data_IF_038673096063
#
_entry.id   IF_038673096063
#
_cell.length_a   1.000
_cell.length_b   1.000
_cell.length_c   1.000
_cell.angle_alpha   90.00
_cell.angle_beta   90.00
_cell.angle_gamma   90.00
#
_symmetry.space_group_name_H-M   'P 1'
#
loop_
_entity.id
_entity.type
_entity.pdbx_description
1 polymer ?
#
# COMPACT_ATOMS: atom_id res chain seq x y z
N UNK A 1 18.32 -20.30 10.71
CA UNK A 1 18.42 -21.37 11.47
C UNK A 1 18.04 -20.63 13.05
N UNK A 2 17.15 -20.74 13.56
CA UNK A 2 16.98 -20.64 14.80
C UNK A 2 17.07 -21.29 15.87
N UNK A 3 18.24 -21.38 16.89
CA UNK A 3 18.62 -22.33 17.98
C UNK A 3 18.22 -21.90 19.49
N UNK A 4 17.27 -22.49 19.93
CA UNK A 4 17.20 -22.64 21.01
C UNK A 4 17.40 -23.34 22.19
N UNK A 5 18.14 -23.22 23.56
CA UNK A 5 18.86 -23.81 24.31
C UNK A 5 19.08 -22.98 25.86
N UNK A 6 20.22 -23.32 26.45
CA UNK A 6 20.46 -22.48 27.46
C UNK A 6 20.73 -20.70 27.29
N UNK A 7 20.98 -20.84 25.63
CA UNK A 7 20.63 -19.19 25.51
C UNK A 7 20.31 -19.36 23.35
N UNK A 8 19.36 -18.05 23.37
CA UNK A 8 18.96 -17.99 22.16
C UNK A 8 19.72 -17.30 21.22
N UNK A 9 19.89 -18.04 20.14
CA UNK A 9 20.80 -17.89 18.80
C UNK A 9 20.12 -17.67 17.71
N UNK A 10 20.09 -16.77 16.69
CA UNK A 10 19.76 -16.57 15.16
C UNK A 10 21.16 -16.60 14.15
N UNK A 11 21.01 -17.64 13.15
CA UNK A 11 21.90 -17.30 12.04
C UNK A 11 21.20 -17.02 11.25
N UNK A 12 21.51 -16.42 10.13
CA UNK A 12 20.65 -15.53 8.96
C UNK A 12 21.80 -15.41 7.79
N UNK A 13 21.57 -15.46 7.00
CA UNK A 13 22.33 -15.00 5.57
C UNK A 13 22.16 -13.22 5.02
N UNK A 14 21.27 -12.77 5.48
CA UNK A 14 20.67 -11.95 5.24
C UNK A 14 19.65 -10.89 7.03
N UNK A 15 19.58 -9.90 6.28
CA UNK A 15 18.91 -8.61 7.39
C UNK A 15 17.38 -9.43 7.17
N UNK A 16 16.86 -9.59 6.12
CA UNK A 16 15.15 -10.16 6.00
C UNK A 16 15.37 -11.56 7.13
N UNK A 17 16.29 -12.30 6.78
CA UNK A 17 15.89 -13.66 7.56
C UNK A 17 16.24 -13.54 8.98
N UNK A 18 16.87 -12.43 9.76
CA UNK A 18 16.98 -11.92 11.05
C UNK A 18 15.36 -11.99 11.65
N UNK A 19 14.68 -10.65 10.59
CA UNK A 19 13.44 -10.36 11.16
C UNK A 19 12.39 -11.72 11.01
N UNK A 20 12.73 -12.65 10.53
CA UNK A 20 11.80 -13.51 9.98
C UNK A 20 12.11 -14.76 11.06
N UNK A 21 13.29 -15.06 11.58
CA UNK A 21 13.56 -16.01 12.82
C UNK A 21 12.98 -15.35 14.29
N UNK A 22 12.96 -13.64 14.35
CA UNK A 22 12.99 -13.25 15.45
C UNK A 22 11.14 -13.27 15.18
N UNK A 23 10.40 -13.37 14.39
CA UNK A 23 8.66 -13.48 14.10
C UNK A 23 8.79 -14.82 14.18
N UNK A 24 9.60 -16.22 14.12
CA UNK A 24 9.33 -17.49 14.74
C UNK A 24 9.36 -17.31 16.00
N UNK A 25 10.53 -16.79 16.64
CA UNK A 25 10.47 -16.80 18.02
C UNK A 25 9.64 -16.23 19.03
N UNK A 26 8.49 -15.21 18.24
CA UNK A 26 7.65 -14.82 19.00
C UNK A 26 6.63 -15.30 18.80
N UNK A 27 6.44 -15.91 17.96
CA UNK A 27 5.40 -17.19 17.81
C UNK A 27 5.76 -18.23 18.64
N UNK A 28 6.65 -18.83 19.30
CA UNK A 28 7.07 -19.73 20.38
C UNK A 28 7.10 -18.73 21.51
N UNK A 29 6.97 -17.61 21.60
CA UNK A 29 6.98 -16.75 23.20
C UNK A 29 5.45 -17.02 23.23
N UNK A 30 4.79 -16.93 22.01
CA UNK A 30 3.15 -16.73 22.56
C UNK A 30 2.61 -17.84 22.72
N UNK A 31 3.22 -19.07 22.23
CA UNK A 31 2.42 -20.81 22.50
C UNK A 31 3.10 -20.96 23.48
N UNK A 32 4.58 -21.29 24.23
CA UNK A 32 5.26 -21.82 25.20
C UNK A 32 5.32 -20.45 26.69
N UNK A 33 4.84 -19.09 26.49
CA UNK A 33 4.91 -18.15 27.08
C UNK A 33 6.79 -18.01 27.68
N UNK A 34 7.12 -18.26 28.87
CA UNK A 34 8.57 -17.86 28.66
C UNK A 34 9.63 -19.13 28.78
N UNK A 35 8.50 -20.03 29.15
CA UNK A 35 9.67 -21.61 28.64
C UNK A 35 9.25 -22.44 27.80
N UNK A 36 10.52 -21.90 26.59
CA UNK A 36 10.07 -22.40 25.22
C UNK A 36 11.64 -23.76 25.22
N UNK A 37 10.59 -24.98 24.60
CA UNK A 37 11.54 -26.06 24.51
C UNK A 37 12.87 -25.88 23.86
N UNK A 38 13.67 -26.70 24.05
CA UNK A 38 15.16 -26.95 23.60
C UNK A 38 14.99 -26.92 21.82
N UNK A 39 14.64 -26.39 20.90
CA UNK A 39 14.73 -26.50 19.64
C UNK A 39 15.32 -25.73 18.73
N UNK A 40 15.79 -26.91 17.42
CA UNK A 40 16.40 -26.55 16.09
C UNK A 40 15.93 -26.02 14.94
N UNK A 41 15.49 -25.08 14.45
CA UNK A 41 14.90 -24.65 13.41
C UNK A 41 15.67 -24.55 12.29
N UNK A 42 15.45 -25.27 11.04
CA UNK A 42 16.01 -24.17 9.95
C UNK A 42 15.29 -24.21 8.90
N UNK A 43 14.71 -22.91 8.96
CA UNK A 43 13.95 -22.82 7.72
C UNK A 43 14.09 -21.76 6.43
N UNK A 44 13.65 -21.54 5.20
CA UNK A 44 13.83 -20.89 4.19
C UNK A 44 12.30 -20.79 3.18
N UNK A 45 11.88 -19.65 3.34
CA UNK A 45 11.14 -19.25 2.57
C UNK A 45 10.43 -20.15 0.96
N UNK A 46 9.79 -20.96 0.77
CA UNK A 46 10.03 -21.63 -0.88
C UNK A 46 9.49 -20.97 -2.01
N UNK A 47 8.68 -19.32 -1.63
CA UNK A 47 8.54 -18.76 -2.66
C UNK A 47 9.35 -17.40 -2.29
N UNK A 48 10.12 -16.32 -3.14
CA UNK A 48 10.96 -15.09 -2.90
C UNK A 48 9.76 -14.01 -2.67
N UNK A 49 8.80 -13.60 -3.68
CA UNK A 49 7.68 -12.84 -3.73
C UNK A 49 6.41 -13.50 -2.79
N UNK A 50 6.07 -12.70 -1.15
CA UNK A 50 5.04 -13.24 -0.57
C UNK A 50 4.31 -11.82 -0.35
N UNK A 51 3.09 -11.57 -1.14
CA UNK A 51 2.51 -10.21 -0.96
C UNK A 51 1.16 -10.36 -0.39
N UNK A 52 1.04 -9.15 0.15
CA UNK A 52 -0.52 -8.45 0.69
C UNK A 52 -0.78 -7.21 -0.09
N UNK A 53 -2.03 -7.02 -0.75
CA UNK A 53 -2.75 -5.63 -1.54
C UNK A 53 -3.67 -4.79 -0.04
N UNK A 54 -3.07 -3.65 0.04
CA UNK A 54 -4.05 -2.62 0.61
C UNK A 54 -4.50 -1.74 -0.18
N UNK A 55 -5.59 -1.97 -0.71
CA UNK A 55 -6.88 -0.90 -0.80
C UNK A 55 -6.75 0.18 0.27
N UNK A 56 -6.31 1.69 -0.32
CA UNK A 56 -6.60 2.61 -0.13
C UNK A 56 -6.81 3.78 -0.75
N UNK A 57 -7.02 3.36 -2.14
CA UNK A 57 -7.91 4.11 -3.13
C UNK A 57 -9.60 4.03 -2.33
N UNK A 58 -10.07 2.87 -2.19
CA UNK A 58 -12.04 2.94 -2.42
C UNK A 58 -11.94 3.54 -0.39
N UNK A 59 -11.33 2.99 0.13
CA UNK A 59 -11.39 3.22 1.80
C UNK A 59 -9.52 3.91 2.45
N UNK A 60 -9.36 5.16 2.84
CA UNK A 60 -8.50 5.67 2.81
C UNK A 60 -7.97 4.94 4.57
N UNK A 61 -6.58 4.68 4.77
CA UNK A 61 -6.07 4.13 5.80
C UNK A 61 -5.56 4.93 6.67
N UNK A 62 -5.43 5.29 7.91
CA UNK A 62 -4.88 6.19 8.63
C UNK A 62 -2.75 5.61 8.44
N UNK A 63 -1.92 6.85 8.65
CA UNK A 63 -0.65 5.95 8.54
C UNK A 63 -0.48 4.90 9.21
N UNK A 64 -0.73 5.06 10.77
CA UNK A 64 -0.54 4.17 11.83
C UNK A 64 -1.54 2.77 11.78
N UNK A 65 -2.42 2.69 11.11
CA UNK A 65 -2.96 1.55 10.58
C UNK A 65 -2.55 0.26 9.45
N UNK A 66 -2.30 1.62 8.59
CA UNK A 66 -0.95 0.65 7.35
C UNK A 66 0.26 0.55 8.33
N UNK A 67 0.92 0.98 9.19
CA UNK A 67 2.04 0.36 10.21
C UNK A 67 1.94 -0.79 10.38
N UNK A 68 0.03 -0.75 10.99
CA UNK A 68 -0.09 -2.23 11.78
C UNK A 68 -0.38 -3.05 10.99
N UNK A 69 -0.67 -2.79 9.74
CA UNK A 69 -0.82 -4.37 8.55
C UNK A 69 0.46 -4.42 8.31
N UNK A 70 1.90 -3.51 8.38
CA UNK A 70 3.13 -4.04 8.06
C UNK A 70 3.52 -4.98 9.17
N UNK A 71 3.07 -4.43 10.54
CA UNK A 71 3.35 -5.34 11.16
C UNK A 71 2.76 -7.10 11.65
N UNK A 72 1.59 -7.01 10.92
CA UNK A 72 0.93 -8.44 10.78
C UNK A 72 1.32 -8.92 9.62
N UNK A 73 1.97 -8.30 8.68
CA UNK A 73 2.34 -8.94 7.19
C UNK A 73 3.83 -9.73 7.54
N UNK A 74 4.67 -9.02 8.88
CA UNK A 74 5.70 -9.40 8.79
C UNK A 74 5.68 -10.51 9.89
N UNK A 75 4.38 -10.66 11.02
CA UNK A 75 4.60 -11.86 11.83
C UNK A 75 3.84 -12.94 11.36
N UNK A 76 3.45 -12.39 9.76
CA UNK A 76 3.30 -13.98 8.85
C UNK A 76 4.28 -14.24 7.67
N UNK A 77 5.57 -13.51 8.03
CA UNK A 77 6.50 -13.13 7.21
C UNK A 77 6.98 -13.31 5.85
N UNK A 78 5.13 -12.32 5.30
CA UNK A 78 5.03 -11.55 4.01
C UNK A 78 6.28 -10.96 4.01
N UNK A 79 6.30 -10.44 2.71
CA UNK A 79 7.52 -9.68 2.62
C UNK A 79 7.49 -8.37 1.33
N UNK A 80 6.14 -8.46 0.57
CA UNK A 80 5.73 -7.42 -0.60
C UNK A 80 4.44 -6.93 -0.02
N UNK A 81 4.60 -5.28 0.46
CA UNK A 81 3.50 -4.70 0.43
C UNK A 81 2.87 -3.90 -0.96
N UNK A 82 1.93 -4.29 -1.63
CA UNK A 82 1.10 -3.76 -2.85
C UNK A 82 0.51 -2.58 -2.60
N UNK A 83 0.41 -1.22 -2.68
CA UNK A 83 0.02 -0.52 -1.65
C UNK A 83 -1.01 0.65 -3.22
N UNK A 84 -2.40 0.08 -3.01
CA UNK A 84 -3.19 0.51 -4.14
C UNK A 84 -3.65 1.85 -3.93
N UNK A 85 -2.88 2.33 -4.53
CA UNK A 85 -2.97 4.20 -4.16
C UNK A 85 -4.09 5.20 -4.88
N UNK A 86 -4.81 4.65 -6.42
CA UNK A 86 -5.69 5.29 -6.95
C UNK A 86 -6.31 4.32 -7.15
N UNK A 87 -7.94 5.36 -7.17
CA UNK A 87 -8.89 4.62 -7.64
C UNK A 87 -9.68 5.74 -8.30
N UNK A 88 -11.46 4.94 -9.02
CA UNK A 88 -12.04 6.12 -9.31
C UNK A 88 -12.85 6.82 -8.18
N UNK A 89 -12.89 6.25 -6.54
CA UNK A 89 -13.29 7.06 -5.58
C UNK A 89 -12.36 7.22 -4.66
N UNK A 90 -11.03 7.33 -5.25
CA UNK A 90 -9.78 8.62 -4.62
C UNK A 90 -8.39 8.66 -5.37
N UNK A 91 -8.19 9.31 -4.94
CA UNK A 91 -6.41 9.97 -4.95
C UNK A 91 -5.70 9.87 -3.56
N UNK A 92 -4.67 9.05 -3.29
CA UNK A 92 -4.20 8.68 -2.35
C UNK A 92 -2.96 9.53 -2.12
N UNK A 93 -2.01 9.61 -2.63
CA UNK A 93 -1.12 10.61 -2.64
C UNK A 93 -0.33 11.52 -2.97
N UNK A 94 0.51 12.91 -2.27
CA UNK A 94 0.58 14.30 -2.50
C UNK A 94 1.59 14.27 -3.80
N UNK A 95 0.81 14.75 -5.27
CA UNK A 95 1.85 15.01 -6.02
C UNK A 95 2.24 16.17 -6.59
N UNK A 96 3.54 17.18 -5.99
CA UNK A 96 3.47 19.16 -6.07
C UNK A 96 2.76 19.16 -7.27
N UNK A 97 3.57 18.51 -8.80
CA UNK A 97 3.11 19.27 -9.69
C UNK A 97 1.61 19.44 -10.57
N UNK A 98 0.91 18.42 -9.65
CA UNK A 98 -0.57 18.05 -9.71
C UNK A 98 -1.39 17.91 -8.16
N UNK A 99 -1.41 18.98 -7.99
CA UNK A 99 -2.22 19.54 -6.64
C UNK A 99 -3.68 19.16 -6.34
N UNK A 100 -4.36 19.42 -7.00
CA UNK A 100 -5.59 19.07 -7.37
C UNK A 100 -5.79 17.52 -7.11
N UNK A 101 -5.38 16.62 -7.38
CA UNK A 101 -5.06 15.17 -7.23
C UNK A 101 -5.22 14.96 -5.49
N UNK A 102 -5.15 16.00 -4.74
CA UNK A 102 -5.21 15.74 -3.25
C UNK A 102 -6.33 16.66 -2.84
N UNK A 103 -6.47 17.81 -3.35
CA UNK A 103 -7.52 19.11 -2.77
C UNK A 103 -8.86 18.54 -3.69
N UNK A 104 -9.21 18.21 -4.99
CA UNK A 104 -10.50 17.66 -5.28
C UNK A 104 -10.32 15.58 -5.06
N UNK A 105 -9.26 14.76 -6.25
CA UNK A 105 -9.12 13.74 -6.08
C UNK A 105 -9.37 12.75 -5.04
N UNK A 106 -9.10 13.38 -3.79
CA UNK A 106 -8.98 12.87 -2.32
C UNK A 106 -9.94 12.46 -1.56
N UNK A 107 -10.93 13.07 -1.92
CA UNK A 107 -12.57 13.68 -1.77
C UNK A 107 -13.75 13.47 -2.46
N UNK A 108 -14.46 11.91 -1.67
CA UNK A 108 -15.72 11.78 -2.33
C UNK A 108 -16.89 12.41 -1.26
N UNK A 109 -18.16 12.67 -1.86
CA UNK A 109 -19.62 12.99 -1.48
C UNK A 109 -19.93 12.16 -0.21
N UNK A 110 -19.93 10.70 -0.85
CA UNK A 110 -20.59 9.98 -0.29
C UNK A 110 -20.28 8.52 -0.81
N UNK A 111 -20.62 7.27 0.07
CA UNK A 111 -20.37 5.87 -0.21
C UNK A 111 -21.66 5.09 -0.69
N UNK A 112 -22.03 4.58 -2.43
CA UNK A 112 -22.96 4.17 -2.12
C UNK A 112 -24.10 4.75 -1.63
N UNK A 113 -24.79 4.55 -0.79
CA UNK A 113 -26.05 4.93 0.16
C UNK A 113 -25.50 5.24 1.07
N UNK A 114 -24.38 5.47 1.24
CA UNK A 114 -24.12 5.97 2.66
C UNK A 114 -23.78 7.29 2.11
N UNK A 115 -24.79 8.46 3.13
CA UNK A 115 -24.15 9.74 2.65
C UNK A 115 -22.89 10.62 3.74
N UNK A 116 -21.94 9.86 3.86
CA UNK A 116 -21.28 10.42 4.60
C UNK A 116 -20.40 11.03 3.27
N UNK A 117 -19.45 11.86 3.70
CA UNK A 117 -18.03 12.27 3.22
C UNK A 117 -17.15 11.89 3.29
N UNK A 118 -16.44 10.76 2.47
CA UNK A 118 -15.34 10.37 2.80
C UNK A 118 -13.70 11.06 1.91
N UNK A 119 -13.29 11.18 2.55
CA UNK A 119 -11.38 11.76 2.24
C UNK A 119 -10.27 11.35 3.23
N UNK A 120 -9.33 11.51 2.27
CA UNK A 120 -7.98 11.23 3.04
C UNK A 120 -6.76 11.12 2.23
N UNK A 121 -5.73 11.27 2.29
CA UNK A 121 -4.79 11.12 1.29
C UNK A 121 -3.45 11.03 2.25
N UNK A 122 -2.03 10.43 1.49
CA UNK A 122 -0.93 10.62 2.10
C UNK A 122 0.07 11.52 1.47
N UNK A 123 0.90 12.32 2.86
CA UNK A 123 1.52 13.77 2.46
C UNK A 123 3.06 12.81 1.51
N UNK A 124 4.26 13.13 0.93
CA UNK A 124 5.27 12.97 0.55
C UNK A 124 6.33 12.21 1.90
N UNK A 125 6.03 12.98 2.99
CA UNK A 125 6.88 12.60 4.23
C UNK A 125 6.18 11.26 4.75
N UNK A 126 5.07 10.53 4.91
CA UNK A 126 3.74 9.64 5.28
C UNK A 126 4.38 8.80 4.32
N UNK A 127 4.61 8.95 3.12
CA UNK A 127 4.74 7.80 2.32
C UNK A 127 5.90 7.29 2.65
N UNK A 128 7.06 8.54 2.36
CA UNK A 128 8.49 8.18 3.05
C UNK A 128 8.62 7.66 4.67
N UNK A 129 7.84 7.62 5.62
CA UNK A 129 7.91 6.99 6.85
C UNK A 129 7.42 5.45 6.74
N UNK A 130 5.97 5.17 5.85
CA UNK A 130 5.39 3.67 5.71
C UNK A 130 6.44 3.12 4.87
N UNK A 131 7.17 3.72 4.20
CA UNK A 131 8.21 3.10 3.42
C UNK A 131 9.49 2.65 3.96
N UNK A 132 10.19 3.38 4.42
CA UNK A 132 10.69 3.35 6.09
C UNK A 132 10.37 2.36 6.60
N UNK A 133 8.94 2.46 7.50
CA UNK A 133 9.00 1.58 8.62
C UNK A 133 8.48 0.06 7.58
N UNK A 134 8.11 -0.17 6.61
CA UNK A 134 8.22 -1.40 5.54
C UNK A 134 9.45 -2.28 6.00
N UNK A 135 10.69 -1.43 5.14
CA UNK A 135 11.76 -1.89 5.28
C UNK A 135 12.41 -2.49 6.50
N UNK A 136 12.16 -1.75 7.77
CA UNK A 136 12.35 -2.28 9.02
C UNK A 136 12.29 -3.69 9.49
N UNK A 137 11.05 -4.11 8.54
CA UNK A 137 10.32 -5.15 9.19
C UNK A 137 10.43 -5.80 7.54
N UNK A 138 11.82 -6.02 6.88
CA UNK A 138 12.00 -7.15 6.10
C UNK A 138 10.99 -6.78 4.73
N UNK A 139 9.94 -5.73 4.46
CA UNK A 139 8.62 -5.74 3.62
C UNK A 139 9.19 -4.78 2.45
N UNK A 140 9.21 -5.06 0.84
CA UNK A 140 9.35 -4.36 -0.25
C UNK A 140 7.74 -3.48 -0.34
N UNK A 141 7.89 -2.19 -0.73
CA UNK A 141 6.36 -1.63 -0.96
C UNK A 141 6.53 -1.36 -2.33
N UNK A 142 5.01 -1.77 -3.05
CA UNK A 142 5.00 -1.50 -4.36
C UNK A 142 3.74 -0.75 -4.81
N UNK A 143 4.40 0.69 -4.58
CA UNK A 143 3.21 2.02 -4.93
C UNK A 143 2.45 1.23 -6.35
N UNK A 144 1.02 1.50 -6.61
CA UNK A 144 0.18 1.38 -8.12
C UNK A 144 -0.46 2.78 -8.18
N UNK A 145 -0.56 3.39 -9.35
CA UNK A 145 -1.12 4.03 -9.78
C UNK A 145 -2.01 3.30 -11.19
N UNK A 146 -3.31 2.99 -10.88
CA UNK A 146 -3.93 2.21 -11.72
C UNK A 146 -4.16 2.80 -13.21
N UNK A 147 -3.87 2.39 -14.44
CA UNK A 147 -3.71 2.76 -15.24
C UNK A 147 -4.34 2.50 -16.72
N UNK A 148 -5.12 2.86 -17.93
CA UNK A 148 -5.52 3.96 -18.00
C UNK A 148 -6.90 3.98 -17.18
N UNK A 149 -7.77 2.50 -17.18
CA UNK A 149 -8.29 2.37 -16.07
C UNK A 149 -8.40 3.21 -15.09
N UNK A 150 -9.61 3.01 -14.26
CA UNK A 150 -9.81 3.50 -12.46
C UNK A 150 -9.08 4.80 -12.15
N UNK A 151 -9.34 5.75 -13.02
CA UNK A 151 -8.61 6.95 -13.08
C UNK A 151 -9.56 8.17 -13.05
N UNK A 152 -11.07 7.53 -12.39
CA UNK A 152 -12.01 8.91 -12.07
C UNK A 152 -12.00 9.84 -11.40
N UNK A 153 -10.76 9.46 -9.90
CA UNK A 153 -10.48 10.77 -9.06
C UNK A 153 -9.45 11.43 -9.96
N UNK A 154 -8.39 11.13 -10.82
CA UNK A 154 -7.36 12.09 -11.62
C UNK A 154 -8.53 12.89 -12.64
N UNK A 155 -9.48 12.16 -13.15
CA UNK A 155 -10.51 12.73 -14.42
C UNK A 155 -11.16 14.07 -13.91
N UNK A 156 -11.43 13.96 -12.41
CA UNK A 156 -12.49 14.72 -11.77
C UNK A 156 -11.32 16.21 -11.36
N UNK A 157 -10.39 16.05 -11.66
CA UNK A 157 -9.13 17.32 -11.04
C UNK A 157 -8.72 17.84 -12.52
N UNK A 158 -8.41 16.96 -13.38
CA UNK A 158 -8.06 17.08 -14.44
C UNK A 158 -8.58 16.85 -15.99
N UNK A 159 -9.93 17.44 -16.41
CA UNK A 159 -10.77 16.74 -17.35
C UNK A 159 -10.20 16.43 -18.78
N UNK A 160 -9.05 17.50 -18.66
CA UNK A 160 -8.03 17.35 -20.06
C UNK A 160 -7.51 16.30 -20.37
N UNK A 161 -7.54 15.15 -18.89
CA UNK A 161 -7.07 13.80 -19.53
C UNK A 161 -7.85 12.86 -19.79
N UNK A 162 -9.42 13.29 -20.37
CA UNK A 162 -10.56 12.29 -20.87
C UNK A 162 -10.12 12.08 -21.91
N UNK A 163 -11.08 11.32 -22.90
CA UNK A 163 -11.17 11.45 -24.16
C UNK A 163 -12.13 12.16 -24.85
N UNK A 164 -12.95 12.90 -23.46
CA UNK A 164 -14.48 13.80 -24.05
C UNK A 164 -14.43 14.73 -22.67
N UNK A 165 -14.73 15.69 -23.45
CA UNK A 165 -14.95 16.91 -22.03
C UNK A 165 -15.97 16.64 -21.20
N UNK A 166 -15.80 15.85 -19.99
CA UNK A 166 -17.06 15.64 -19.12
C UNK A 166 -16.33 16.11 -17.78
N UNK A 167 -17.16 17.09 -16.60
CA UNK A 167 -16.98 17.45 -16.21
C UNK A 167 -17.68 16.85 -15.14
N UNK A 168 -16.73 15.33 -14.06
CA UNK A 168 -17.14 14.42 -13.95
C UNK A 168 -16.94 14.77 -12.36
N UNK A 169 -17.52 13.94 -11.11
CA UNK A 169 -16.87 14.03 -10.15
C UNK A 169 -15.92 12.70 -9.39
N UNK A 170 -15.21 12.91 -8.49
CA UNK A 170 -15.12 11.75 -7.91
C UNK A 170 -15.73 10.60 -7.87
N UNK A 171 -15.30 9.57 -7.99
CA UNK A 171 -16.55 8.33 -8.20
C UNK A 171 -17.10 8.32 -6.58
N UNK A 172 -18.37 8.28 -6.79
CA UNK A 172 -19.00 7.90 -4.91
C UNK A 172 -19.76 6.23 -4.99
N UNK A 173 -19.66 5.06 -5.69
CA UNK A 173 -20.13 4.28 -6.14
C UNK A 173 -19.21 3.54 -6.53
N UNK A 174 -19.40 1.74 -6.32
CA UNK A 174 -18.35 0.78 -6.85
C UNK A 174 -18.74 0.31 -8.46
N UNK A 175 -18.22 -0.39 -8.71
CA UNK A 175 -18.33 -0.50 -10.50
C UNK A 175 -17.22 0.03 -11.38
N UNK A 176 -17.28 -0.70 -12.71
CA UNK A 176 -16.58 0.10 -13.72
C UNK A 176 -16.99 0.99 -14.12
N UNK A 177 -15.73 2.09 -14.19
CA UNK A 177 -16.07 3.50 -14.90
C UNK A 177 -15.42 3.49 -16.15
N UNK A 178 -16.23 3.52 -17.11
CA UNK A 178 -15.72 4.06 -18.09
C UNK A 178 -15.28 5.26 -19.08
N UNK A 179 -15.23 6.33 -18.14
CA UNK A 179 -14.36 7.50 -18.44
C UNK A 179 -13.16 7.01 -17.87
N UNK A 180 -11.87 6.62 -18.80
CA UNK A 180 -10.66 6.32 -18.56
C UNK A 180 -9.44 7.62 -19.05
N UNK A 181 -8.64 7.54 -19.09
CA UNK A 181 -7.10 8.36 -19.58
C UNK A 181 -7.05 8.37 -20.80
N UNK A 182 -7.17 8.95 -21.67
CA UNK A 182 -6.86 9.34 -22.83
C UNK A 182 -5.98 9.15 -23.74
N UNK A 183 -5.44 8.27 -24.32
CA UNK A 183 -3.84 6.86 -24.66
C UNK A 183 -3.32 8.22 -25.71
N UNK A 184 -4.83 8.64 -26.69
CA UNK A 184 -4.77 9.52 -27.89
C UNK A 184 -3.96 10.83 -27.59
N UNK A 185 -3.84 11.42 -26.15
CA UNK A 185 -3.03 12.66 -26.16
C UNK A 185 -1.73 12.68 -25.58
N UNK A 186 -1.18 13.48 -25.88
CA UNK A 186 0.41 13.64 -25.38
C UNK A 186 0.41 13.97 -24.01
N UNK A 187 -0.39 14.74 -23.04
CA UNK A 187 -0.88 15.40 -21.96
C UNK A 187 -1.01 14.11 -21.45
N UNK A 188 -1.60 13.01 -21.65
CA UNK A 188 -2.22 11.83 -20.65
C UNK A 188 -0.32 10.90 -20.17
N UNK A 189 0.66 10.90 -21.42
CA UNK A 189 1.60 10.02 -21.40
C UNK A 189 2.50 11.69 -20.26
N UNK A 190 2.22 12.38 -20.33
CA UNK A 190 2.88 13.98 -19.39
C UNK A 190 3.01 13.40 -18.34
N UNK A 191 1.48 13.55 -17.58
CA UNK A 191 0.77 13.80 -16.98
C UNK A 191 1.43 11.71 -15.50
N UNK A 192 1.39 10.56 -16.74
CA UNK A 192 1.97 9.33 -16.40
C UNK A 192 3.34 9.33 -15.86
N UNK A 193 3.93 10.33 -16.54
CA UNK A 193 5.30 10.38 -16.30
C UNK A 193 5.95 11.29 -15.24
N UNK A 194 5.17 11.99 -15.11
CA UNK A 194 5.50 13.10 -14.03
C UNK A 194 4.84 12.65 -12.61
N UNK A 195 3.97 11.48 -12.63
CA UNK A 195 3.78 10.83 -11.26
C UNK A 195 4.43 9.74 -10.90
N UNK A 196 5.15 9.24 -11.97
CA UNK A 196 6.23 8.27 -11.79
C UNK A 196 7.44 8.81 -11.87
N UNK A 197 7.53 9.98 -12.09
CA UNK A 197 9.26 10.61 -11.30
C UNK A 197 9.05 10.44 -10.14
#
# INVERSE_FOLDING_TARGET
RLEVNEKITVYSSGEAGKVFALQTLKQLLFEYGRTIPFIAIKDKPKYKIRGFMLDVGRYFYPVDDVKLFIRKMSLHKLNFLHLHLTEDQGWRVEIYKYPLLTQIGSVRKKTNFNHRQHKGYYTKAQIKSIVKYAHDFGISVMPEFDIPGHSRSALACYNYLGCFERNLPVADHWGVKHDVLCAGKESTYEFVEDIVD
#
